data_IF_775249268080
#
_entry.id   IF_775249268080
#
_cell.length_a   1.000
_cell.length_b   1.000
_cell.length_c   1.000
_cell.angle_alpha   90.00
_cell.angle_beta   90.00
_cell.angle_gamma   90.00
#
_symmetry.space_group_name_H-M   'P 1'
#
loop_
_entity.id
_entity.type
_entity.pdbx_description
1 polymer ?
#
# COMPACT_ATOMS: atom_id res chain seq x y z
N UNK A 1 -21.52 11.38 -10.14
CA UNK A 1 -20.77 11.18 -10.43
C UNK A 1 -20.15 10.98 -10.79
N UNK A 2 -20.22 11.24 -9.48
CA UNK A 2 -19.38 11.24 -9.68
C UNK A 2 -18.41 10.46 -10.26
N UNK A 3 -18.88 10.44 -9.80
CA UNK A 3 -18.05 10.85 -9.39
C UNK A 3 -16.61 10.48 -9.55
N UNK A 4 -17.44 10.30 -9.71
CA UNK A 4 -16.92 10.23 -9.18
C UNK A 4 -15.32 10.34 -9.08
N UNK A 5 -15.75 10.99 -9.19
CA UNK A 5 -14.93 10.89 -9.37
C UNK A 5 -14.22 11.31 -8.99
N UNK A 6 -14.29 11.72 -8.58
CA UNK A 6 -14.44 12.39 -8.25
C UNK A 6 -13.59 12.16 -8.65
N UNK A 7 -13.46 13.04 -8.00
CA UNK A 7 -12.88 13.25 -7.48
C UNK A 7 -12.39 13.69 -6.76
N UNK A 8 -12.12 13.85 -6.57
CA UNK A 8 -11.66 14.67 -5.99
C UNK A 8 -11.33 15.00 -5.68
N UNK A 9 -11.13 15.65 -5.97
CA UNK A 9 -10.91 16.98 -6.28
C UNK A 9 -10.61 17.84 -5.12
N UNK A 10 -9.35 18.29 -4.87
CA UNK A 10 -9.21 19.41 -4.06
C UNK A 10 -10.22 20.08 -3.90
N UNK A 11 -10.95 20.21 -3.29
CA UNK A 11 -12.27 20.87 -2.85
C UNK A 11 -12.51 20.64 -1.50
N UNK A 12 -12.99 22.03 -1.06
CA UNK A 12 -13.19 22.68 0.13
C UNK A 12 -13.84 21.34 1.28
N UNK A 13 -14.28 20.53 0.42
CA UNK A 13 -14.83 19.68 1.22
C UNK A 13 -13.77 18.76 2.48
N UNK A 14 -14.19 17.67 3.37
CA UNK A 14 -13.23 16.55 3.95
C UNK A 14 -11.48 17.31 3.06
N UNK A 15 -10.70 17.03 4.02
CA UNK A 15 -9.72 16.31 3.21
C UNK A 15 -9.61 15.05 3.84
N UNK A 16 -8.63 14.51 2.38
CA UNK A 16 -8.46 13.13 2.70
C UNK A 16 -6.68 12.90 3.66
N UNK A 17 -7.55 12.47 4.89
CA UNK A 17 -6.02 12.42 5.70
C UNK A 17 -5.59 10.59 5.87
N UNK A 18 -5.76 9.78 4.95
CA UNK A 18 -5.28 9.08 4.94
C UNK A 18 -5.72 7.99 3.54
N UNK A 19 -5.66 7.10 2.89
CA UNK A 19 -5.93 6.60 1.85
C UNK A 19 -5.32 5.49 1.28
N UNK A 20 -6.08 4.60 0.86
CA UNK A 20 -5.38 2.75 0.55
C UNK A 20 -5.77 2.94 -0.85
N UNK A 21 -5.21 2.45 -2.11
CA UNK A 21 -6.19 1.79 -3.32
C UNK A 21 -5.10 0.56 -4.08
N UNK A 22 -5.96 -0.55 -3.88
CA UNK A 22 -5.57 -1.19 -4.43
C UNK A 22 -6.45 -2.35 -5.20
N UNK A 23 -5.69 -3.82 -5.76
CA UNK A 23 -6.75 -4.43 -6.39
C UNK A 23 -6.13 -5.93 -6.25
N UNK A 24 -6.84 -6.78 -6.70
CA UNK A 24 -6.87 -7.87 -6.40
C UNK A 24 -6.77 -8.97 -7.81
N UNK A 25 -5.53 -9.86 -8.58
CA UNK A 25 -5.93 -10.81 -9.37
C UNK A 25 -5.10 -11.79 -9.12
N UNK A 26 -5.56 -12.79 -9.61
CA UNK A 26 -4.80 -14.31 -9.56
C UNK A 26 -4.14 -14.18 -8.11
N UNK A 27 -4.94 -14.14 -7.31
CA UNK A 27 -4.51 -14.85 -5.68
C UNK A 27 -3.34 -13.81 -5.05
N UNK A 28 -3.18 -12.60 -5.63
CA UNK A 28 -2.29 -11.22 -5.51
C UNK A 28 -3.49 -9.92 -4.81
N UNK A 29 -2.89 -9.43 -3.95
CA UNK A 29 -3.27 -8.16 -3.57
C UNK A 29 -2.31 -7.00 -4.52
N UNK A 30 -2.37 -6.43 -4.79
CA UNK A 30 -1.59 -5.14 -5.51
C UNK A 30 -2.02 -4.46 -4.54
N UNK A 31 -0.87 -3.43 -3.72
CA UNK A 31 -1.41 -2.11 -2.65
C UNK A 31 -0.66 -1.26 -4.16
N UNK A 32 -1.58 0.08 -4.46
CA UNK A 32 -1.28 0.87 -5.39
C UNK A 32 -0.45 2.04 -5.19
N UNK A 33 -1.14 2.58 -3.33
CA UNK A 33 -0.25 3.76 -3.24
C UNK A 33 -1.20 3.35 -1.39
N UNK A 34 -0.20 3.81 -0.67
CA UNK A 34 -0.72 3.99 0.95
C UNK A 34 -0.25 5.27 0.95
N UNK A 35 -1.55 6.26 2.13
CA UNK A 35 -1.30 7.62 2.10
C UNK A 35 -1.79 8.12 3.27
N UNK A 36 -0.52 8.72 3.85
CA UNK A 36 -1.30 8.63 5.55
C UNK A 36 -0.67 10.34 5.65
N UNK A 37 -1.79 11.31 6.39
CA UNK A 37 -1.18 12.70 6.65
C UNK A 37 -0.12 12.69 7.64
N UNK A 38 0.59 13.77 7.98
CA UNK A 38 1.37 13.48 8.61
C UNK A 38 1.08 13.94 10.06
N UNK A 39 -0.07 14.25 10.19
CA UNK A 39 -1.02 14.43 12.05
C UNK A 39 -1.15 13.47 12.35
N UNK A 40 -1.14 11.94 11.30
CA UNK A 40 -1.69 10.57 11.64
C UNK A 40 -0.61 10.14 11.46
N UNK A 41 0.54 9.82 11.21
CA UNK A 41 1.57 8.86 10.90
C UNK A 41 2.10 8.19 11.75
N UNK A 42 2.45 8.64 13.09
CA UNK A 42 2.74 7.84 13.94
C UNK A 42 1.46 6.92 14.57
N UNK A 43 0.56 7.33 14.92
CA UNK A 43 -0.57 6.91 15.16
C UNK A 43 -1.23 5.58 15.08
N UNK A 44 0.15 4.86 14.33
CA UNK A 44 -0.45 3.04 13.55
C UNK A 44 -1.88 3.00 13.11
N UNK A 45 -1.96 4.43 11.93
CA UNK A 45 -3.28 4.59 10.71
C UNK A 45 -2.69 3.60 9.84
N UNK A 46 -1.56 3.81 9.36
CA UNK A 46 -1.10 3.13 8.19
C UNK A 46 -0.95 1.84 7.91
N UNK A 47 -0.95 0.91 9.85
CA UNK A 47 -0.28 -0.37 9.71
C UNK A 47 -1.62 -1.01 10.07
N UNK A 48 -3.25 -0.13 9.91
CA UNK A 48 -4.01 -0.79 10.41
C UNK A 48 -4.59 -0.79 9.24
N UNK A 49 -4.65 0.38 8.09
CA UNK A 49 -4.97 -0.06 6.90
C UNK A 49 -5.06 -0.85 6.15
N UNK A 50 -3.19 -0.98 6.27
CA UNK A 50 -2.79 -2.42 5.76
C UNK A 50 -3.39 -3.60 6.18
N UNK A 51 -3.35 -3.68 7.51
CA UNK A 51 -3.84 -4.99 7.93
C UNK A 51 -5.55 -5.33 7.32
N UNK A 52 -6.32 -4.28 7.04
CA UNK A 52 -7.70 -4.11 6.83
C UNK A 52 -7.84 -5.24 5.29
N UNK A 53 -6.71 -4.04 4.32
CA UNK A 53 -6.68 -4.24 3.33
C UNK A 53 -6.14 -5.97 3.16
N UNK A 54 -4.91 -6.61 3.95
CA UNK A 54 -4.56 -7.72 3.87
C UNK A 54 -5.75 -8.56 3.75
N UNK A 55 -6.87 -8.59 5.16
CA UNK A 55 -7.93 -9.31 5.82
C UNK A 55 -8.84 -9.32 4.53
N UNK A 56 -9.10 -8.49 3.84
CA UNK A 56 -9.95 -8.30 3.16
C UNK A 56 -9.38 -9.55 1.79
N UNK A 57 -8.14 -9.17 1.63
CA UNK A 57 -7.55 -9.99 0.29
C UNK A 57 -7.40 -11.35 1.10
N UNK A 58 -7.14 -12.04 2.00
CA UNK A 58 -7.75 -13.34 2.40
C UNK A 58 -8.84 -13.68 1.98
N UNK A 59 -10.04 -12.85 2.62
CA UNK A 59 -11.59 -13.20 2.57
C UNK A 59 -11.67 -13.55 0.86
N UNK A 60 -10.89 -13.27 0.06
CA UNK A 60 -11.33 -12.94 -1.48
C UNK A 60 -10.46 -14.11 -1.98
N UNK A 61 -9.59 -15.21 -1.05
CA UNK A 61 -8.70 -15.86 -1.73
C UNK A 61 -7.57 -16.06 -2.16
N UNK A 62 -6.75 -14.20 -1.86
CA UNK A 62 -5.48 -14.01 -1.94
C UNK A 62 -4.51 -14.57 -1.02
N UNK A 63 -3.15 -14.91 -1.81
CA UNK A 63 -2.35 -16.24 -0.91
C UNK A 63 -1.25 -15.11 -0.44
N UNK A 64 -0.53 -13.86 -1.19
CA UNK A 64 -0.21 -13.19 -1.41
C UNK A 64 -0.56 -11.47 -1.60
N UNK A 65 0.31 -10.74 -1.39
CA UNK A 65 0.39 -9.04 -1.38
C UNK A 65 1.44 -8.51 -1.98
N UNK A 66 1.76 -7.41 -2.66
CA UNK A 66 2.70 -6.64 -3.20
C UNK A 66 2.69 -5.56 -3.21
N UNK A 67 4.08 -4.39 -3.67
CA UNK A 67 3.53 -3.71 -4.15
C UNK A 67 4.83 -2.36 -4.26
N UNK A 68 5.08 -1.37 -4.62
CA UNK A 68 5.82 -0.68 -4.55
C UNK A 68 6.40 0.62 -4.72
N UNK A 69 6.95 1.02 -3.78
CA UNK A 69 7.96 2.32 -3.47
C UNK A 69 9.47 2.74 -3.68
N UNK A 70 9.28 4.24 -4.13
CA UNK A 70 10.45 4.60 -4.52
C UNK A 70 10.75 5.26 -2.72
N UNK A 71 10.09 5.24 -1.88
CA UNK A 71 10.61 6.17 -0.51
C UNK A 71 11.27 4.91 0.25
N UNK A 72 12.28 5.98 0.64
CA UNK A 72 13.14 4.31 1.28
C UNK A 72 12.82 4.62 2.85
N UNK A 73 12.06 5.46 3.59
CA UNK A 73 11.48 5.78 4.89
C UNK A 73 10.41 4.25 4.80
N UNK A 74 9.41 4.59 3.47
CA UNK A 74 8.46 4.07 3.69
C UNK A 74 8.77 2.43 3.70
N UNK A 75 9.89 1.63 2.71
CA UNK A 75 10.59 0.83 2.08
C UNK A 75 10.27 0.42 3.93
N UNK A 76 11.24 0.98 4.59
CA UNK A 76 11.29 0.80 6.17
C UNK A 76 10.37 0.34 7.01
N UNK A 77 9.07 0.85 6.73
CA UNK A 77 7.75 0.84 6.67
C UNK A 77 6.98 -0.60 7.07
N UNK A 78 7.17 -0.84 5.34
CA UNK A 78 6.51 -2.52 5.14
C UNK A 78 7.58 -3.24 5.70
N UNK A 79 8.52 -3.16 5.37
CA UNK A 79 9.52 -4.26 6.57
C UNK A 79 8.64 -4.70 7.25
N UNK A 80 9.00 -3.65 8.45
CA UNK A 80 8.10 -3.78 10.09
C UNK A 80 6.59 -4.81 9.57
N UNK A 81 5.81 -4.63 8.59
CA UNK A 81 5.09 -4.90 8.80
C UNK A 81 5.18 -6.66 7.77
N UNK A 82 5.81 -7.05 7.54
CA UNK A 82 6.39 -8.44 7.14
C UNK A 82 6.78 -8.27 5.53
N UNK A 83 7.01 -7.19 5.05
CA UNK A 83 7.44 -7.63 3.72
C UNK A 83 8.79 -7.12 3.19
N UNK A 84 9.34 -8.04 2.38
CA UNK A 84 10.45 -8.32 1.39
C UNK A 84 10.76 -7.65 0.76
N UNK A 85 11.77 -7.06 0.38
CA UNK A 85 11.74 -6.68 -1.52
C UNK A 85 12.33 -7.66 -2.23
N UNK A 86 11.86 -7.90 -3.21
CA UNK A 86 12.00 -8.89 -4.16
C UNK A 86 12.70 -8.35 -5.69
N UNK A 87 12.30 -6.91 -5.39
CA UNK A 87 13.53 -6.32 -6.90
C UNK A 87 13.65 -4.54 -6.80
N UNK A 88 13.95 -4.22 -7.30
CA UNK A 88 14.57 -2.69 -7.57
C UNK A 88 15.30 -2.37 -9.05
N UNK A 89 14.37 -1.07 -9.39
CA UNK A 89 14.88 -0.69 -10.32
C UNK A 89 15.60 1.00 -10.36
N UNK A 90 17.06 0.93 -10.57
CA UNK A 90 17.35 2.22 -10.73
C UNK A 90 16.63 3.27 -11.54
N UNK A 91 16.36 4.66 -10.48
CA UNK A 91 15.99 5.93 -11.97
C UNK A 91 17.20 7.09 -11.16
N UNK A 92 17.81 7.12 -12.09
CA UNK A 92 18.81 8.10 -11.63
C UNK A 92 18.40 9.69 -11.65
N UNK A 93 18.99 10.42 -11.29
CA UNK A 93 19.99 10.21 -9.89
C UNK A 93 19.46 9.59 -9.04
N UNK A 94 19.59 8.42 -8.40
CA UNK A 94 19.74 8.39 -7.00
C UNK A 94 19.14 7.77 -6.12
N UNK A 95 17.90 7.73 -7.32
CA UNK A 95 16.43 6.82 -6.47
C UNK A 95 16.50 5.71 -6.93
N UNK A 96 15.66 4.66 -6.40
CA UNK A 96 15.19 3.37 -6.80
C UNK A 96 14.09 3.45 -6.40
N UNK A 97 13.43 2.65 -7.13
CA UNK A 97 11.96 1.83 -7.21
C UNK A 97 12.18 0.26 -6.51
N UNK A 98 11.67 0.21 -5.43
CA UNK A 98 11.61 -0.99 -4.49
C UNK A 98 10.11 -2.23 -4.99
N UNK A 99 10.31 -3.06 -5.10
CA UNK A 99 9.59 -3.80 -5.19
C UNK A 99 9.14 -4.90 -3.86
N UNK A 100 8.58 -5.09 -3.17
CA UNK A 100 8.20 -5.86 -1.99
C UNK A 100 7.03 -6.88 -2.23
N UNK A 101 6.84 -7.64 -1.52
CA UNK A 101 5.92 -8.73 -1.33
C UNK A 101 6.19 -9.35 0.32
N UNK A 102 4.96 -10.11 0.34
CA UNK A 102 4.48 -10.11 1.42
C UNK A 102 3.41 -11.72 1.62
N UNK A 103 3.86 -12.96 2.01
CA UNK A 103 2.62 -14.06 2.21
C UNK A 103 1.61 -13.49 2.68
N UNK A 104 0.60 -13.55 2.61
CA UNK A 104 -0.68 -12.98 3.56
C UNK A 104 -1.43 -15.22 3.80
N UNK A 105 -1.17 -15.88 3.38
CA UNK A 105 -1.82 -17.43 3.42
C UNK A 105 -0.13 -18.12 3.84
N UNK A 106 -0.10 -19.39 5.14
CA UNK A 106 1.37 -19.92 5.10
C UNK A 106 1.38 -20.74 3.68
N UNK A 107 2.50 -20.68 3.87
CA UNK A 107 2.69 -22.43 2.48
C UNK A 107 2.28 -23.62 3.02
N UNK A 108 1.89 -24.22 2.07
CA UNK A 108 1.41 -26.00 2.26
C UNK A 108 2.72 -26.35 2.37
#
# INVERSE_FOLDING_TARGET
MRHSGDRTSARPGPQILVGLAGATYCGWLFVKYLWVSDTLRRQGVGRELMGQAEGRARERGCHSTWLDTFSFQARGFYEKLGYEEFGRLDYPPGHYRHFMRKRLIPPR
#
